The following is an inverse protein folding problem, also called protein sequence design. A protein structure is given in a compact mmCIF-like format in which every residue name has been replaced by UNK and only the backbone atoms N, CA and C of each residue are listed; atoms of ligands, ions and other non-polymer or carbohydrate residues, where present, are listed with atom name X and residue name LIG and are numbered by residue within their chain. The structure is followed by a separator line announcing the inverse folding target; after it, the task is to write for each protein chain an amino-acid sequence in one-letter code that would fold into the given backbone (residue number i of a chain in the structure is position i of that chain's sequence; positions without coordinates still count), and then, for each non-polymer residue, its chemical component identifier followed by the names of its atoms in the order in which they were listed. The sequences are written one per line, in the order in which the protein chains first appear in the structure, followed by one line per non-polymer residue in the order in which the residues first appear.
data_IF_008829211855
#
_entry.id   IF_008829211855
#
_cell.length_a   1.000
_cell.length_b   1.000
_cell.length_c   1.000
_cell.angle_alpha   90.00
_cell.angle_beta   90.00
_cell.angle_gamma   90.00
#
_symmetry.space_group_name_H-M   'P 1'
#
loop_
_entity.id
_entity.type
_entity.pdbx_description
1 polymer ?
#
# COMPACT_ATOMS: atom_id res chain seq x y z
N UNK A 1 0.26 -10.80 -2.32
CA UNK A 1 1.42 -9.49 -3.51
C UNK A 1 2.95 -9.34 -2.53
N UNK A 2 3.82 -9.19 -3.24
CA UNK A 2 5.28 -8.97 -3.17
C UNK A 2 5.53 -8.48 -2.71
N UNK A 3 6.58 -7.56 -1.89
CA UNK A 3 7.15 -6.32 -1.29
C UNK A 3 7.53 -5.37 -2.95
N UNK A 4 7.86 -5.77 -3.46
CA UNK A 4 8.10 -5.36 -5.00
C UNK A 4 6.87 -4.83 -5.62
N UNK A 5 6.04 -5.45 -5.83
CA UNK A 5 4.43 -5.34 -6.38
C UNK A 5 3.79 -4.57 -5.06
N UNK A 6 3.79 -4.52 -3.71
CA UNK A 6 3.48 -3.30 -3.06
C UNK A 6 3.98 -1.70 -3.41
N UNK A 7 5.35 -1.83 -3.63
CA UNK A 7 6.35 -0.60 -3.97
C UNK A 7 5.51 -0.08 -5.39
N UNK A 8 5.72 -0.96 -6.48
CA UNK A 8 5.09 -0.56 -7.68
C UNK A 8 3.57 -0.19 -8.07
N UNK A 9 2.77 -0.33 -6.81
CA UNK A 9 1.57 -0.14 -6.35
C UNK A 9 2.10 0.95 -6.32
N UNK A 10 1.68 1.65 -5.20
CA UNK A 10 2.36 2.56 -4.55
C UNK A 10 2.72 3.78 -5.38
N UNK A 11 3.42 3.94 -5.86
CA UNK A 11 4.58 4.32 -6.75
C UNK A 11 3.33 4.94 -8.13
N UNK A 12 2.74 3.54 -8.95
CA UNK A 12 1.69 3.87 -9.78
C UNK A 12 0.31 4.68 -9.19
N UNK A 13 0.38 4.73 -7.78
CA UNK A 13 -0.70 5.42 -6.96
C UNK A 13 -0.69 6.64 -7.15
N UNK A 14 0.86 7.43 -7.18
CA UNK A 14 1.37 8.67 -6.91
C UNK A 14 1.40 9.36 -5.25
N UNK A 15 1.80 8.25 -4.86
CA UNK A 15 1.79 8.33 -3.33
C UNK A 15 3.19 7.70 -2.98
N UNK A 16 3.61 8.87 -1.85
CA UNK A 16 4.43 8.84 -0.91
C UNK A 16 4.63 7.51 0.19
N UNK A 17 5.39 7.30 0.91
CA UNK A 17 4.99 6.49 2.07
C UNK A 17 4.20 6.40 3.03
N UNK A 18 4.08 7.88 3.81
CA UNK A 18 3.38 8.86 4.42
C UNK A 18 2.28 9.02 4.01
N UNK A 19 1.92 9.26 2.39
CA UNK A 19 0.43 9.20 1.67
C UNK A 19 -0.40 7.46 1.61
N UNK A 20 0.49 6.68 1.21
CA UNK A 20 0.32 5.29 1.13
C UNK A 20 0.12 5.00 2.78
N UNK A 21 0.32 5.13 3.98
CA UNK A 21 -0.09 4.86 5.07
C UNK A 21 -1.47 5.43 5.39
N UNK A 22 -1.45 6.87 4.97
CA UNK A 22 -2.60 7.26 5.12
C UNK A 22 -3.71 7.02 4.58
N UNK A 23 -3.58 6.57 3.32
CA UNK A 23 -4.67 6.24 2.46
C UNK A 23 -4.73 3.98 2.55
N UNK A 24 -4.26 3.86 3.33
CA UNK A 24 -4.45 2.25 4.24
C UNK A 24 -4.79 2.61 5.49
N UNK A 25 -5.08 3.64 6.03
CA UNK A 25 -5.69 3.78 7.47
C UNK A 25 -4.56 3.31 8.88
N UNK A 26 -2.77 3.22 8.43
CA UNK A 26 -2.03 2.88 9.37
C UNK A 26 -1.55 3.63 10.04
N UNK A 27 -1.04 3.52 10.87
CA UNK A 27 -0.80 4.27 12.17
C UNK A 27 0.65 5.00 11.84
N UNK A 28 1.37 5.16 10.81
CA UNK A 28 2.85 5.39 10.61
C UNK A 28 3.16 4.83 9.05
N UNK A 29 4.30 5.85 8.59
CA UNK A 29 4.95 5.40 7.35
C UNK A 29 6.04 3.96 7.87
N UNK A 30 5.79 3.45 8.82
CA UNK A 30 6.82 2.61 9.23
C UNK A 30 6.01 1.14 8.39
N UNK A 31 5.17 1.19 9.27
CA UNK A 31 4.34 -0.35 8.20
C UNK A 31 4.40 -0.49 6.96
N UNK A 32 4.60 0.90 5.95
CA UNK A 32 4.49 1.14 4.99
C UNK A 32 6.13 0.64 4.31
N UNK A 33 7.38 1.00 5.03
CA UNK A 33 8.33 0.75 4.81
C UNK A 33 9.06 -0.84 5.08
N UNK A 34 8.18 -1.41 5.93
CA UNK A 34 8.50 -3.03 6.48
C UNK A 34 7.64 -3.52 5.22
N UNK A 35 6.53 -3.12 4.74
CA UNK A 35 5.86 -4.26 3.75
C UNK A 35 6.92 -3.78 2.53
N UNK A 36 7.18 -2.85 1.87
CA UNK A 36 8.46 -2.97 0.64
C UNK A 36 9.97 -3.16 1.34
N UNK A 37 10.06 -3.93 2.15
CA UNK A 37 11.20 -3.87 2.49
C UNK A 37 11.20 -5.52 2.52
N UNK A 38 10.04 -6.09 2.90
CA UNK A 38 9.72 -7.37 2.88
C UNK A 38 9.65 -8.02 4.51
N UNK A 39 10.02 -7.09 5.25
CA UNK A 39 10.16 -7.38 6.94
C UNK A 39 8.63 -7.80 7.78
N UNK A 40 7.59 -7.37 6.97
CA UNK A 40 6.61 -7.86 6.98
C UNK A 40 5.52 -8.25 6.21
N UNK A 41 4.88 -8.90 6.58
CA UNK A 41 3.91 -9.83 5.06
C UNK A 41 2.45 -9.05 5.16
N UNK A 42 2.08 -8.51 3.61
CA UNK A 42 1.10 -7.41 3.36
C UNK A 42 -0.27 -8.43 3.65
N UNK A 43 -1.29 -7.76 4.38
CA UNK A 43 -2.65 -8.49 4.87
C UNK A 43 -3.16 -8.92 3.54
N UNK A 44 -4.62 -9.28 3.41
CA UNK A 44 -5.29 -10.07 2.69
C UNK A 44 -6.24 -8.66 2.33
N UNK A 45 -6.57 -8.08 3.31
CA UNK A 45 -7.60 -6.51 3.31
C UNK A 45 -6.68 -5.48 2.32
N UNK A 46 -5.21 -5.82 2.75
CA UNK A 46 -4.60 -4.29 2.31
C UNK A 46 -4.50 -4.67 0.73
N UNK A 47 -4.00 -6.10 0.17
CA UNK A 47 -4.05 -5.89 -0.80
C UNK A 47 -5.30 -5.91 -1.84
N UNK A 48 -6.60 -6.21 -1.25
CA UNK A 48 -7.83 -5.84 -1.93
C UNK A 48 -8.02 -4.26 -1.80
N UNK A 49 -7.67 -3.74 -0.99
CA UNK A 49 -7.65 -2.25 -0.90
C UNK A 49 -6.73 -1.60 -2.31
N UNK A 50 -5.54 -1.66 -2.10
CA UNK A 50 -4.98 -1.67 -3.51
C UNK A 50 -5.41 -2.31 -4.76
N UNK A 51 -5.70 -3.25 -4.62
CA UNK A 51 -6.42 -4.04 -6.58
C UNK A 51 -7.32 -2.95 -6.39
N UNK A 52 -8.28 -2.35 -5.72
CA UNK A 52 -9.88 -1.93 -5.89
C UNK A 52 -9.20 -0.39 -6.32
N UNK A 53 -8.42 -0.28 -5.64
CA UNK A 53 -7.77 1.63 -5.98
C UNK A 53 -7.50 1.38 -7.15
N UNK A 54 -6.48 0.84 -7.81
CA UNK A 54 -5.60 0.74 -8.92
C UNK A 54 -7.27 0.81 -10.29
N UNK A 55 -7.97 -0.03 -9.94
CA UNK A 55 -8.67 -0.54 -10.97
C UNK A 55 -10.22 0.43 -11.26
N UNK A 56 -10.56 0.65 -9.84
CA UNK A 56 -11.39 1.56 -9.77
C UNK A 56 -11.51 3.36 -9.34
N UNK A 57 -9.82 3.30 -9.39
CA UNK A 57 -9.72 4.81 -8.86
C UNK A 57 -10.11 5.08 -7.44
N UNK A 58 -10.92 6.35 -6.72
CA UNK A 58 -10.88 6.35 -5.19
C UNK A 58 -12.14 5.65 -4.64
N UNK A 59 -11.67 5.15 -3.47
CA UNK A 59 -12.88 4.46 -2.58
C UNK A 59 -13.85 5.68 -2.53
N UNK A 60 -15.41 5.72 -2.30
CA UNK A 60 -16.46 6.82 -2.67
C UNK A 60 -16.65 7.07 -1.30
#
# INVERSE_FOLDING_TARGET
MTPAEFKAARKRLGLSQVEMAKFLRLSDARAVRFYEAGKRGISGPIQVTIAYRLRYGPLP
#
